data_IF_971579261964
#
_entry.id   IF_971579261964
#
_cell.length_a   1.000
_cell.length_b   1.000
_cell.length_c   1.000
_cell.angle_alpha   90.00
_cell.angle_beta   90.00
_cell.angle_gamma   90.00
#
_symmetry.space_group_name_H-M   'P 1'
#
loop_
_entity.id
_entity.type
_entity.pdbx_description
1 polymer ?
#
# COMPACT_ATOMS: atom_id res chain seq x y z
N UNK A 1 -19.89 -11.08 9.54
CA UNK A 1 -20.21 -9.49 8.34
C UNK A 1 -18.83 -8.81 8.28
N UNK A 2 -17.88 -8.27 9.33
CA UNK A 2 -16.89 -7.37 9.33
C UNK A 2 -15.67 -7.82 8.22
N UNK A 3 -15.29 -9.11 8.10
CA UNK A 3 -14.64 -9.77 7.52
C UNK A 3 -14.86 -10.12 5.69
N UNK A 4 -16.21 -9.63 5.23
CA UNK A 4 -16.37 -9.87 3.53
C UNK A 4 -16.13 -8.51 3.16
N UNK A 5 -15.79 -7.04 3.80
CA UNK A 5 -15.47 -5.81 3.58
C UNK A 5 -13.95 -5.48 3.44
N UNK A 6 -13.24 -6.46 4.27
CA UNK A 6 -11.44 -6.33 4.78
C UNK A 6 -11.23 -6.77 2.77
N UNK A 7 -12.04 -8.24 2.12
CA UNK A 7 -11.23 -8.44 1.07
C UNK A 7 -11.51 -7.73 -0.13
N UNK A 8 -12.03 -6.71 -0.54
CA UNK A 8 -12.72 -5.81 -1.56
C UNK A 8 -11.42 -4.87 -2.09
N UNK A 9 -10.46 -4.22 -0.91
CA UNK A 9 -9.65 -3.57 -1.50
C UNK A 9 -8.58 -4.49 -1.42
N UNK A 10 -8.05 -5.38 -1.02
CA UNK A 10 -7.19 -6.35 -1.85
C UNK A 10 -7.42 -6.62 -3.20
N UNK A 11 -8.81 -7.59 -3.48
CA UNK A 11 -8.83 -8.13 -4.74
C UNK A 11 -9.07 -6.94 -6.07
N UNK A 12 -9.78 -5.12 -5.37
CA UNK A 12 -9.17 -4.58 -6.51
C UNK A 12 -8.10 -4.09 -6.89
N UNK A 13 -6.76 -4.15 -5.60
CA UNK A 13 -5.38 -4.01 -5.79
C UNK A 13 -4.83 -4.87 -6.96
N UNK A 14 -4.59 -5.89 -6.57
CA UNK A 14 -4.88 -7.08 -7.33
C UNK A 14 -5.42 -7.13 -8.53
N UNK A 15 -6.33 -6.44 -9.02
CA UNK A 15 -7.05 -6.14 -10.52
C UNK A 15 -6.21 -4.82 -11.20
N UNK A 16 -5.11 -4.45 -10.18
CA UNK A 16 -4.78 -3.27 -10.89
C UNK A 16 -5.26 -1.68 -10.92
N UNK A 17 -6.13 -1.54 -9.44
CA UNK A 17 -6.30 -0.33 -9.21
C UNK A 17 -5.17 0.69 -8.80
N UNK A 18 -5.63 2.27 -9.08
CA UNK A 18 -5.00 3.12 -8.87
C UNK A 18 -5.58 3.34 -7.37
N UNK A 19 -4.53 4.38 -6.48
CA UNK A 19 -4.57 5.11 -5.78
C UNK A 19 -4.49 6.21 -5.49
N UNK A 20 -5.22 7.28 -4.87
CA UNK A 20 -5.25 8.83 -5.24
C UNK A 20 -5.09 9.35 -3.58
N UNK A 21 -3.69 9.45 -2.96
CA UNK A 21 -3.75 10.44 -1.94
C UNK A 21 -3.96 11.50 -1.64
N UNK A 22 -4.99 12.65 -0.93
CA UNK A 22 -4.97 13.87 -1.10
C UNK A 22 -5.34 14.06 0.48
N UNK A 23 -4.63 15.57 0.82
CA UNK A 23 -4.23 15.89 2.19
C UNK A 23 -2.62 16.50 2.37
N UNK A 24 -2.77 16.61 3.64
CA UNK A 24 -1.20 16.71 4.10
C UNK A 24 -0.31 15.82 3.46
N UNK A 25 0.90 16.31 4.13
CA UNK A 25 2.31 15.27 4.00
C UNK A 25 2.16 14.24 4.55
N UNK A 26 1.56 14.33 5.96
CA UNK A 26 1.18 13.77 7.06
C UNK A 26 1.03 12.47 6.62
N UNK A 27 -0.36 12.83 6.26
CA UNK A 27 -1.71 11.50 5.72
C UNK A 27 -0.66 10.68 4.11
N UNK A 28 0.02 11.61 3.32
CA UNK A 28 1.16 10.55 2.96
C UNK A 28 1.67 9.27 3.69
N UNK A 29 2.16 9.96 4.63
CA UNK A 29 3.12 9.25 4.89
C UNK A 29 2.71 7.97 5.92
N UNK A 30 1.50 8.55 6.30
CA UNK A 30 0.63 7.55 7.19
C UNK A 30 0.31 6.53 6.11
N UNK A 31 -0.17 6.55 5.03
CA UNK A 31 -0.54 5.83 3.96
C UNK A 31 0.55 4.99 3.69
N UNK A 32 1.70 5.28 3.25
CA UNK A 32 3.11 4.56 3.15
C UNK A 32 3.25 3.74 4.03
N UNK A 33 3.24 3.94 5.32
CA UNK A 33 3.79 3.41 6.41
C UNK A 33 2.51 2.17 6.90
N UNK A 34 1.38 2.13 6.64
CA UNK A 34 0.35 1.78 6.84
C UNK A 34 0.25 0.07 5.77
N UNK A 35 0.62 0.61 4.57
CA UNK A 35 0.39 -0.10 3.08
C UNK A 35 2.10 -0.95 3.19
N UNK A 36 3.05 -0.39 3.67
CA UNK A 36 3.98 -0.96 3.85
C UNK A 36 4.28 -2.60 4.55
N UNK A 37 3.58 -1.78 5.79
CA UNK A 37 3.22 -3.16 7.03
C UNK A 37 2.34 -4.04 6.62
N UNK A 38 1.02 -3.59 5.62
CA UNK A 38 0.23 -4.69 5.19
C UNK A 38 1.21 -5.61 4.34
N UNK A 39 1.93 -5.03 3.47
CA UNK A 39 2.43 -5.77 2.32
C UNK A 39 3.47 -7.02 2.90
N UNK A 40 3.97 -6.16 3.79
CA UNK A 40 5.48 -7.17 4.79
C UNK A 40 4.31 -7.96 5.43
N UNK A 41 3.42 -8.19 5.97
CA UNK A 41 2.53 -8.81 6.99
C UNK A 41 2.06 -10.07 6.03
N UNK A 42 1.29 -9.81 4.60
CA UNK A 42 0.98 -10.55 3.64
C UNK A 42 1.70 -10.95 3.36
N UNK A 43 3.46 -10.89 2.95
CA UNK A 43 4.41 -11.78 2.62
C UNK A 43 4.78 -12.92 3.70
N UNK A 44 5.00 -12.29 5.03
CA UNK A 44 5.09 -13.77 5.74
C UNK A 44 4.07 -14.33 6.09
N UNK A 45 3.04 -14.24 5.47
CA UNK A 45 2.03 -14.98 5.96
C UNK A 45 2.11 -16.37 4.84
N UNK A 46 2.32 -15.69 3.74
CA UNK A 46 2.77 -16.61 2.46
C UNK A 46 4.25 -17.05 2.36
N UNK A 47 5.07 -16.85 3.26
CA UNK A 47 5.99 -17.20 3.30
C UNK A 47 7.16 -16.98 2.05
N UNK A 48 6.91 -15.46 1.74
CA UNK A 48 7.93 -15.10 0.62
C UNK A 48 8.76 -14.79 1.51
N UNK A 49 10.34 -14.96 0.90
CA UNK A 49 11.68 -14.60 1.35
C UNK A 49 11.99 -12.98 1.38
N UNK A 50 11.60 -12.58 0.70
CA UNK A 50 11.58 -11.10 0.83
C UNK A 50 10.52 -10.23 1.19
N UNK A 51 10.64 -10.44 2.55
CA UNK A 51 9.73 -9.24 3.29
C UNK A 51 10.12 -8.44 4.35
N UNK A 52 11.55 -8.00 3.53
CA UNK A 52 12.06 -6.77 4.69
C UNK A 52 11.55 -5.37 4.05
N UNK A 53 11.57 -4.37 5.22
CA UNK A 53 11.04 -2.99 5.50
C UNK A 53 11.67 -2.39 3.91
N UNK A 54 12.80 -2.75 3.75
CA UNK A 54 13.61 -1.89 2.74
C UNK A 54 12.88 -2.33 1.49
N UNK A 55 13.20 -3.56 0.87
CA UNK A 55 12.53 -4.00 -0.41
C UNK A 55 10.76 -3.72 -0.48
N UNK A 56 10.48 -3.15 0.93
CA UNK A 56 9.04 -3.66 0.64
C UNK A 56 8.65 -1.66 0.02
N UNK A 57 9.70 -0.85 0.84
CA UNK A 57 9.71 0.57 0.51
C UNK A 57 10.05 0.96 -1.07
N UNK A 58 11.01 0.08 -1.35
CA UNK A 58 11.31 0.58 -2.59
C UNK A 58 10.00 -0.04 -4.07
N UNK A 59 9.81 -1.28 -3.79
CA UNK A 59 8.47 -1.54 -4.35
C UNK A 59 7.54 -0.65 -4.78
N UNK A 60 7.18 0.32 -3.54
CA UNK A 60 5.89 1.17 -2.72
C UNK A 60 6.61 2.32 -3.81
N UNK A 61 7.23 2.74 -3.78
CA UNK A 61 8.26 4.24 -4.33
C UNK A 61 7.77 4.17 -6.01
N UNK A 62 8.60 2.28 -6.44
CA UNK A 62 8.42 2.47 -7.61
C UNK A 62 6.86 2.08 -8.55
N UNK A 63 5.97 2.15 -7.11
CA UNK A 63 4.53 2.47 -8.40
C UNK A 63 3.91 3.94 -7.77
N UNK A 64 4.76 4.98 -7.75
CA UNK A 64 4.22 6.20 -7.48
C UNK A 64 4.50 6.44 -9.21
N UNK A 65 3.05 7.39 -9.80
CA UNK A 65 2.92 7.91 -10.71
C UNK A 65 2.47 6.52 -11.62
N UNK A 66 2.32 5.26 -11.64
CA UNK A 66 1.72 4.14 -11.74
C UNK A 66 0.65 3.58 -11.23
N UNK A 67 0.89 4.07 -10.32
CA UNK A 67 -0.22 3.20 -9.28
C UNK A 67 -1.01 3.35 -8.28
N UNK A 68 -0.28 4.71 -7.74
CA UNK A 68 -0.65 5.90 -6.85
C UNK A 68 -0.14 7.05 -7.06
N UNK A 69 -0.63 7.57 -6.95
CA UNK A 69 -0.74 9.85 -7.02
C UNK A 69 -0.53 10.13 -5.88
N UNK A 70 -0.19 11.23 -4.99
CA UNK A 70 -0.49 12.09 -3.94
C UNK A 70 -0.54 13.72 -4.74
N UNK A 71 -1.29 14.74 -4.18
CA UNK A 71 -2.01 15.64 -3.86
C UNK A 71 -1.41 16.53 -2.72
N UNK A 72 -1.18 17.13 -2.48
CA UNK A 72 -0.63 17.87 -0.54
C UNK A 72 -0.71 19.07 -1.12
N UNK A 73 -1.69 19.55 -0.01
CA UNK A 73 -1.84 21.13 0.16
C UNK A 73 -1.38 21.75 1.36
N UNK A 74 -0.27 21.32 2.13
CA UNK A 74 0.23 22.08 2.96
C UNK A 74 2.23 22.01 2.73
#
# INVERSE_FOLDING_TARGET
>A
PRRAAQGRGRALWEQNAKLYICGSRAIGEGVKTEVVKMVINGKKERGDEDASEESVKEWWEGLRNVRYATDVFD
#
